data_IF_946456344169
#
_entry.id   IF_946456344169
#
_cell.length_a   1.000
_cell.length_b   1.000
_cell.length_c   1.000
_cell.angle_alpha   90.00
_cell.angle_beta   90.00
_cell.angle_gamma   90.00
#
_symmetry.space_group_name_H-M   'P 1'
#
loop_
_entity.id
_entity.type
_entity.pdbx_description
1 polymer ?
#
# COMPACT_ATOMS: atom_id res chain seq x y z
N UNK A 1 -11.79 -14.79 19.06
CA UNK A 1 -11.44 -15.07 17.50
C UNK A 1 -10.06 -14.05 16.93
N UNK A 2 -8.97 -14.16 18.03
CA UNK A 2 -7.77 -13.26 17.92
C UNK A 2 -6.29 -13.97 17.80
N UNK A 3 -6.73 -15.08 17.42
CA UNK A 3 -5.55 -16.54 17.37
C UNK A 3 -5.27 -17.16 16.68
N UNK A 4 -6.02 -17.19 15.41
CA UNK A 4 -6.05 -17.90 13.84
C UNK A 4 -5.14 -17.08 12.83
N UNK A 5 -5.52 -15.87 13.09
CA UNK A 5 -4.67 -15.07 11.82
C UNK A 5 -3.34 -15.09 11.96
N UNK A 6 -2.65 -15.44 13.41
CA UNK A 6 -1.11 -15.73 13.58
C UNK A 6 -0.94 -16.83 13.29
N UNK A 7 -1.69 -17.74 13.24
CA UNK A 7 -1.01 -19.21 12.60
C UNK A 7 -1.32 -19.04 11.35
N UNK A 8 -1.99 -18.54 10.51
CA UNK A 8 -1.98 -18.68 9.11
C UNK A 8 -0.91 -17.87 8.51
N UNK A 9 -0.18 -16.98 8.81
CA UNK A 9 0.92 -16.40 8.88
C UNK A 9 1.84 -17.62 8.91
N UNK A 10 1.81 -18.03 10.16
CA UNK A 10 3.29 -18.51 10.04
C UNK A 10 3.44 -19.90 9.11
N UNK A 11 2.46 -20.66 8.92
CA UNK A 11 2.30 -21.71 8.08
C UNK A 11 2.86 -21.64 6.43
N UNK A 12 2.67 -20.03 6.38
CA UNK A 12 2.58 -20.20 4.65
C UNK A 12 4.67 -19.83 5.01
N UNK A 13 5.00 -19.07 6.27
CA UNK A 13 6.54 -18.97 5.76
C UNK A 13 7.43 -20.54 6.03
N UNK A 14 6.81 -21.59 6.36
CA UNK A 14 7.53 -22.28 6.67
C UNK A 14 7.45 -23.79 5.44
N UNK A 15 6.58 -23.73 4.65
CA UNK A 15 6.55 -24.69 3.15
C UNK A 15 8.14 -24.20 2.43
N UNK A 16 9.21 -24.18 3.03
CA UNK A 16 10.19 -23.85 1.92
C UNK A 16 10.32 -25.02 0.63
N UNK A 17 10.05 -24.21 -0.49
CA UNK A 17 10.53 -25.37 -1.68
C UNK A 17 11.52 -26.11 -1.92
N UNK A 18 11.97 -27.37 -1.86
CA UNK A 18 12.66 -28.14 -2.04
C UNK A 18 13.41 -27.94 -3.52
N UNK A 19 14.85 -26.78 -2.55
CA UNK A 19 16.45 -26.92 -3.51
C UNK A 19 15.81 -27.97 -5.05
N UNK A 20 15.44 -26.84 -5.83
CA UNK A 20 15.64 -26.97 -7.36
C UNK A 20 16.52 -26.03 -7.38
N UNK A 21 18.35 -25.70 -7.66
CA UNK A 21 19.14 -25.29 -7.77
C UNK A 21 19.37 -25.10 -9.05
N UNK A 22 18.61 -24.08 -10.14
CA UNK A 22 19.30 -23.69 -11.09
C UNK A 22 20.10 -23.11 -11.07
N UNK A 23 21.75 -23.31 -11.82
CA UNK A 23 22.50 -22.65 -12.13
C UNK A 23 21.95 -21.14 -13.07
N UNK A 24 21.61 -20.23 -12.06
CA UNK A 24 21.67 -18.94 -13.17
C UNK A 24 23.31 -18.31 -12.75
N UNK A 25 23.40 -17.83 -13.63
CA UNK A 25 24.99 -17.28 -13.94
C UNK A 25 25.12 -16.57 -12.76
N UNK A 26 26.30 -16.61 -12.06
CA UNK A 26 26.05 -15.13 -11.09
C UNK A 26 26.45 -13.52 -11.64
N UNK A 27 26.79 -13.21 -12.51
CA UNK A 27 26.50 -12.10 -13.69
C UNK A 27 25.35 -11.55 -13.35
N UNK A 28 24.37 -12.42 -13.71
CA UNK A 28 22.91 -12.27 -13.82
C UNK A 28 22.36 -12.37 -12.78
N UNK A 29 22.50 -12.88 -11.57
CA UNK A 29 22.35 -12.82 -10.38
C UNK A 29 22.73 -11.52 -9.75
N UNK A 30 23.86 -11.00 -10.11
CA UNK A 30 24.46 -9.64 -9.60
C UNK A 30 23.67 -8.50 -9.98
N UNK A 31 23.71 -8.70 -11.11
CA UNK A 31 22.87 -7.38 -11.91
C UNK A 31 21.33 -7.10 -11.49
N UNK A 32 20.71 -8.62 -11.08
CA UNK A 32 19.38 -8.79 -10.48
C UNK A 32 19.04 -8.12 -9.34
N UNK A 33 19.98 -8.27 -8.36
CA UNK A 33 20.09 -7.70 -6.74
C UNK A 33 19.88 -6.49 -7.08
N UNK A 34 20.30 -5.55 -8.27
CA UNK A 34 20.44 -4.14 -8.43
C UNK A 34 18.93 -3.56 -9.00
N UNK A 35 18.19 -4.40 -9.37
CA UNK A 35 16.56 -3.93 -10.17
C UNK A 35 15.98 -3.23 -9.27
N UNK A 36 15.60 -4.05 -8.14
CA UNK A 36 14.71 -3.83 -7.13
C UNK A 36 15.20 -2.84 -6.00
N UNK A 37 16.41 -2.79 -5.78
CA UNK A 37 17.11 -1.41 -5.34
C UNK A 37 16.49 -0.06 -5.83
N UNK A 38 15.55 -0.33 -6.70
CA UNK A 38 15.23 0.90 -7.26
C UNK A 38 13.92 1.24 -6.30
N UNK A 39 14.08 2.67 -6.13
CA UNK A 39 12.80 3.41 -5.01
C UNK A 39 11.79 3.49 -5.53
N UNK A 40 11.23 2.27 -5.98
CA UNK A 40 9.77 2.21 -6.11
C UNK A 40 9.30 2.37 -4.87
N UNK A 41 8.52 2.82 -5.02
CA UNK A 41 7.23 3.26 -3.99
C UNK A 41 6.20 2.71 -3.59
N UNK A 42 5.48 1.38 -4.33
CA UNK A 42 4.38 0.45 -4.36
C UNK A 42 3.12 1.10 -5.25
N UNK A 43 2.18 0.50 -4.55
CA UNK A 43 0.76 1.36 -5.02
C UNK A 43 -0.22 1.58 -4.06
N UNK A 44 -1.36 2.79 -4.33
CA UNK A 44 -1.83 3.49 -3.22
C UNK A 44 -2.27 2.74 -1.60
N UNK A 45 -2.88 1.08 -1.98
CA UNK A 45 -3.38 0.57 -0.88
C UNK A 45 -1.60 -0.32 0.10
N UNK A 46 -1.19 -1.08 -0.80
CA UNK A 46 -0.03 -1.73 -0.67
C UNK A 46 1.59 -1.29 -0.77
N UNK A 47 1.98 -0.56 0.00
CA UNK A 47 3.29 -0.14 -0.06
C UNK A 47 4.22 -1.51 0.42
N UNK A 48 5.78 -1.04 -0.86
CA UNK A 48 6.47 -1.74 -0.41
C UNK A 48 6.93 -1.69 0.85
N UNK A 49 8.03 -2.79 0.96
CA UNK A 49 9.15 -2.44 2.21
C UNK A 49 10.28 -1.80 2.12
N UNK A 50 10.73 -0.86 0.78
CA UNK A 50 11.66 0.38 0.88
C UNK A 50 11.28 1.64 1.62
N UNK A 51 12.13 1.67 2.59
CA UNK A 51 12.53 3.14 3.41
C UNK A 51 13.80 3.90 2.62
N UNK A 52 13.79 5.30 2.94
CA UNK A 52 15.08 6.27 2.51
C UNK A 52 16.22 5.33 3.15
N UNK A 53 16.82 6.19 2.36
CA UNK A 53 18.37 5.80 3.17
C UNK A 53 18.73 7.05 4.36
N UNK A 54 19.99 7.05 5.28
CA UNK A 54 19.87 7.84 6.21
C UNK A 54 20.55 9.41 5.63
N UNK A 55 19.70 10.63 5.79
CA UNK A 55 19.94 11.51 5.00
C UNK A 55 19.23 11.90 3.92
N UNK A 56 18.87 10.98 3.29
CA UNK A 56 18.08 10.79 2.34
C UNK A 56 16.60 11.84 2.30
N UNK A 57 16.48 12.46 1.19
CA UNK A 57 14.91 13.14 1.42
C UNK A 57 14.41 12.85 0.01
N UNK A 58 13.52 12.69 0.09
CA UNK A 58 12.39 12.40 -1.23
C UNK A 58 11.08 13.44 -1.24
N UNK A 59 11.02 14.25 -2.07
CA UNK A 59 9.66 15.11 -2.11
C UNK A 59 9.07 14.42 -3.69
N UNK A 60 7.56 14.89 -3.77
CA UNK A 60 6.72 14.06 -4.47
C UNK A 60 5.44 13.76 -4.17
N UNK A 61 4.29 13.77 -5.02
CA UNK A 61 2.93 13.43 -5.31
C UNK A 61 2.32 12.73 -4.18
N UNK A 62 2.81 12.05 -3.87
CA UNK A 62 2.52 10.70 -2.59
C UNK A 62 3.11 10.94 -1.22
N UNK A 63 3.98 11.28 -1.23
CA UNK A 63 4.85 11.76 -0.23
C UNK A 63 6.36 12.47 -0.05
N UNK A 64 6.47 13.31 1.36
CA UNK A 64 7.57 14.05 1.41
C UNK A 64 8.13 13.21 1.96
N UNK A 65 9.75 12.35 2.51
CA UNK A 65 10.22 11.58 3.49
C UNK A 65 11.31 12.13 3.59
N UNK A 66 11.94 11.51 4.91
CA UNK A 66 13.34 11.45 5.27
C UNK A 66 13.89 10.46 5.80
N UNK A 67 14.90 9.56 5.49
CA UNK A 67 15.60 8.39 6.22
C UNK A 67 16.40 8.90 7.10
N UNK A 68 15.72 8.74 8.35
CA UNK A 68 16.35 9.09 9.78
C UNK A 68 17.44 8.42 10.31
N UNK A 69 17.10 6.85 9.72
CA UNK A 69 18.26 5.58 9.50
C UNK A 69 18.24 5.11 8.38
N UNK A 70 18.73 4.16 8.01
CA UNK A 70 18.71 2.80 7.12
C UNK A 70 17.58 2.00 7.13
N UNK A 71 17.04 2.20 8.27
CA UNK A 71 16.01 1.46 8.42
C UNK A 71 14.70 1.85 8.84
N UNK A 72 14.62 3.69 9.02
CA UNK A 72 13.42 4.48 9.59
C UNK A 72 13.22 5.44 8.89
N UNK A 73 12.01 5.29 8.17
CA UNK A 73 11.80 6.50 7.17
C UNK A 73 10.49 7.36 7.95
N UNK A 74 10.42 9.00 8.29
CA UNK A 74 9.42 9.62 8.67
C UNK A 74 8.84 10.31 7.26
N UNK A 75 7.33 10.18 7.10
CA UNK A 75 7.11 11.04 6.17
C UNK A 75 5.62 11.48 6.08
N UNK A 76 5.00 12.36 5.60
CA UNK A 76 3.98 13.07 5.41
C UNK A 76 3.53 12.49 3.82
N UNK A 77 2.29 12.94 4.03
CA UNK A 77 1.87 12.90 2.27
C UNK A 77 1.05 14.56 1.43
N UNK A 78 1.71 14.91 0.71
CA UNK A 78 1.40 15.84 0.45
C UNK A 78 -0.42 15.64 -0.61
N UNK A 79 -0.48 14.35 -1.30
CA UNK A 79 -1.42 13.72 -1.54
C UNK A 79 -2.86 14.57 -0.78
N UNK A 80 -3.15 13.48 0.46
CA UNK A 80 -3.79 13.66 1.80
C UNK A 80 -4.28 14.68 2.32
N UNK A 81 -2.93 15.67 2.07
CA UNK A 81 -2.70 17.33 2.58
C UNK A 81 -3.90 18.50 1.53
N UNK A 82 -3.03 18.13 0.29
CA UNK A 82 -3.99 18.79 -0.58
C UNK A 82 -5.31 18.60 -1.51
N UNK A 83 -5.27 17.21 -1.27
CA UNK A 83 -6.70 16.30 -1.91
C UNK A 83 -7.62 16.22 -0.79
N UNK A 84 -7.63 15.83 0.33
CA UNK A 84 -8.35 15.86 1.99
C UNK A 84 -8.97 16.59 2.48
N UNK A 85 -7.00 17.53 2.74
CA UNK A 85 -7.17 18.42 3.71
C UNK A 85 -7.11 18.01 5.23
N UNK A 86 -6.34 16.92 4.84
CA UNK A 86 -5.99 16.21 6.25
C UNK A 86 -4.10 16.50 6.74
N UNK A 87 -4.00 16.60 8.10
CA UNK A 87 -2.37 16.54 8.39
C UNK A 87 -2.18 14.98 8.66
N UNK A 88 -1.18 14.46 8.55
CA UNK A 88 -1.03 13.16 8.31
C UNK A 88 0.46 13.08 8.44
N UNK A 89 0.98 12.19 9.15
CA UNK A 89 2.54 11.78 9.29
C UNK A 89 2.87 10.27 9.79
N UNK A 90 3.60 9.41 8.90
CA UNK A 90 3.84 8.28 8.91
C UNK A 90 4.93 8.20 9.65
N UNK A 91 5.66 6.92 10.20
CA UNK A 91 6.85 6.31 10.64
C UNK A 91 6.89 4.82 10.13
N UNK A 92 7.90 4.73 8.88
CA UNK A 92 8.18 3.50 8.68
C UNK A 92 9.21 2.96 8.79
N UNK A 93 9.69 1.46 9.40
CA UNK A 93 10.50 0.63 9.91
C UNK A 93 10.58 -0.70 9.10
N UNK A 94 11.84 -0.55 8.55
CA UNK A 94 11.92 -1.64 7.61
C UNK A 94 13.30 -2.61 8.11
N UNK A 95 13.26 -3.84 8.12
CA UNK A 95 14.24 -4.92 8.30
C UNK A 95 14.28 -6.17 7.26
N UNK A 96 15.66 -6.23 7.25
CA UNK A 96 15.77 -7.75 6.11
C UNK A 96 16.29 -8.83 6.92
N UNK A 97 15.23 -9.50 6.63
CA UNK A 97 15.18 -11.38 7.54
C UNK A 97 16.21 -12.14 6.48
N UNK A 98 16.60 -11.87 5.26
CA UNK A 98 17.20 -12.65 4.52
C UNK A 98 17.67 -11.81 3.19
N UNK A 99 18.25 -12.07 2.43
CA UNK A 99 18.76 -11.38 1.26
C UNK A 99 17.59 -11.28 0.24
N UNK A 100 16.35 -11.86 0.16
CA UNK A 100 15.48 -12.15 -0.67
C UNK A 100 14.65 -11.49 0.04
N UNK A 101 14.19 -11.60 1.26
CA UNK A 101 13.05 -11.16 2.27
C UNK A 101 13.22 -9.80 3.28
N UNK A 102 11.94 -9.54 2.85
CA UNK A 102 11.96 -8.20 4.23
C UNK A 102 10.74 -7.61 4.52
N UNK A 103 10.73 -7.44 5.88
CA UNK A 103 9.62 -6.73 6.61
C UNK A 103 9.91 -5.17 7.05
N UNK A 104 8.44 -5.01 6.83
CA UNK A 104 8.52 -3.23 7.41
C UNK A 104 6.73 -3.40 8.11
N UNK A 105 7.19 -2.41 8.86
CA UNK A 105 6.31 -1.91 10.33
C UNK A 105 5.94 -0.30 9.78
N UNK A 106 4.60 0.14 9.57
CA UNK A 106 4.28 1.39 9.25
C UNK A 106 3.32 1.73 10.14
N UNK A 107 3.41 2.61 10.69
CA UNK A 107 2.76 3.54 11.86
C UNK A 107 2.15 5.03 11.09
N UNK A 108 0.53 5.65 10.93
CA UNK A 108 0.54 6.44 10.19
C UNK A 108 -0.41 7.29 11.31
N UNK A 109 -0.50 8.17 11.69
CA UNK A 109 -2.01 9.09 11.96
C UNK A 109 -2.49 10.14 11.14
N UNK A 110 -3.76 10.48 10.93
CA UNK A 110 -4.31 11.14 9.75
C UNK A 110 -5.11 12.26 10.69
N UNK A 111 -5.31 13.75 10.64
CA UNK A 111 -6.47 14.34 11.02
C UNK A 111 -6.85 15.67 10.28
N UNK A 112 -8.04 15.55 9.65
CA UNK A 112 -8.48 16.62 8.86
C UNK A 112 -8.47 17.61 9.65
N UNK A 113 -8.13 19.26 8.91
CA UNK A 113 -8.30 20.53 8.90
C UNK A 113 -9.61 21.36 8.59
N UNK A 114 -10.67 20.68 7.33
CA UNK A 114 -11.26 21.43 6.94
C UNK A 114 -12.67 21.17 7.11
N UNK A 115 -13.95 21.35 6.59
CA UNK A 115 -14.47 21.37 6.51
C UNK A 115 -15.81 19.95 5.11
N UNK A 116 -15.23 19.87 4.20
CA UNK A 116 -15.52 18.71 3.66
C UNK A 116 -15.45 17.00 4.33
N UNK A 117 -14.18 17.04 4.86
CA UNK A 117 -13.53 15.54 5.71
C UNK A 117 -13.51 15.89 6.57
N UNK A 118 -14.31 15.20 7.76
CA UNK A 118 -14.28 14.76 8.91
C UNK A 118 -14.03 13.37 9.12
N UNK A 119 -12.10 13.26 9.69
CA UNK A 119 -12.05 12.45 10.05
C UNK A 119 -10.37 12.54 11.23
N UNK A 120 -10.38 11.74 12.02
CA UNK A 120 -9.36 12.09 12.97
C UNK A 120 -8.86 9.89 13.30
N UNK A 121 -7.59 9.53 12.59
CA UNK A 121 -7.76 8.13 12.87
C UNK A 121 -6.16 7.95 12.74
N UNK A 122 -5.85 6.46 13.27
CA UNK A 122 -4.14 5.65 13.21
C UNK A 122 -4.20 4.96 12.29
N UNK A 123 -3.19 4.49 11.68
CA UNK A 123 -3.21 2.90 11.02
C UNK A 123 -1.72 2.26 11.97
N UNK A 124 -2.10 1.18 11.63
CA UNK A 124 -1.01 0.34 11.96
C UNK A 124 -0.41 -0.72 10.64
N UNK A 125 0.22 -1.00 9.97
CA UNK A 125 0.49 -2.19 8.74
C UNK A 125 1.62 -2.88 9.00
N UNK A 126 1.75 -4.01 8.50
CA UNK A 126 2.92 -4.85 8.60
C UNK A 126 2.69 -5.40 7.04
N UNK A 127 3.96 -5.27 6.41
CA UNK A 127 4.79 -5.98 4.81
C UNK A 127 5.54 -7.11 4.99
N UNK A 128 5.23 -7.59 4.46
CA UNK A 128 6.27 -8.47 3.95
C UNK A 128 6.50 -8.86 2.43
N UNK A 129 7.57 -8.88 2.45
CA UNK A 129 8.23 -9.13 1.01
C UNK A 129 8.92 -9.89 0.75
N UNK A 130 8.95 -10.94 -0.89
CA UNK A 130 10.19 -11.50 -1.23
C UNK A 130 10.36 -11.24 -2.83
N UNK A 131 11.55 -10.69 -2.89
CA UNK A 131 12.22 -10.43 -4.22
C UNK A 131 12.75 -11.78 -5.01
N UNK A 132 12.54 -11.92 -6.05
CA UNK A 132 13.10 -12.48 -6.96
C UNK A 132 13.69 -12.02 -8.35
N UNK A 133 14.58 -12.18 -8.80
CA UNK A 133 15.14 -11.19 -10.01
C UNK A 133 14.52 -10.18 -10.77
N UNK A 134 13.56 -10.92 -11.11
CA UNK A 134 12.33 -10.03 -11.86
C UNK A 134 10.90 -9.82 -11.67
N UNK A 135 11.15 -10.28 -10.20
CA UNK A 135 9.71 -10.32 -9.55
C UNK A 135 9.54 -10.05 -8.44
N UNK A 136 8.92 -9.35 -7.45
CA UNK A 136 8.79 -8.83 -6.08
C UNK A 136 6.98 -8.85 -5.63
N UNK A 137 6.88 -10.06 -4.85
CA UNK A 137 6.00 -9.73 -3.89
C UNK A 137 5.74 -9.53 -2.54
N UNK A 138 4.61 -8.48 -2.05
CA UNK A 138 4.50 -7.90 -1.26
C UNK A 138 2.81 -8.09 -0.55
N UNK A 139 3.06 -8.71 0.29
CA UNK A 139 1.77 -9.04 1.32
C UNK A 139 1.38 -7.99 2.25
N UNK A 140 0.64 -7.56 2.54
CA UNK A 140 0.26 -5.99 3.51
C UNK A 140 -0.97 -6.85 4.46
N UNK A 141 -1.28 -6.42 5.55
CA UNK A 141 -1.98 -6.48 6.73
C UNK A 141 -2.08 -5.14 7.22
N UNK A 142 -3.36 -4.58 7.33
CA UNK A 142 -3.37 -3.39 8.52
C UNK A 142 -4.34 -3.26 8.59
N UNK A 143 -4.54 -2.37 9.97
CA UNK A 143 -5.44 -1.99 10.84
C UNK A 143 -5.54 -0.76 10.94
N UNK A 144 -6.51 -0.02 10.49
CA UNK A 144 -7.09 1.46 10.97
C UNK A 144 -8.18 1.71 11.72
N UNK A 145 -7.76 2.75 12.81
CA UNK A 145 -8.86 2.50 13.70
C UNK A 145 -9.04 4.20 13.46
N UNK A 146 -10.02 4.17 13.86
CA UNK A 146 -10.91 5.92 13.37
C UNK A 146 -11.45 6.25 15.00
N UNK A 147 -11.07 7.54 14.90
CA UNK A 147 -11.32 8.44 16.07
C UNK A 147 -12.78 9.21 16.13
N UNK A 148 -12.92 9.50 15.17
CA UNK A 148 -13.99 10.56 14.37
C UNK A 148 -14.07 10.87 12.85
N UNK A 149 -15.01 9.92 12.49
CA UNK A 149 -15.23 9.88 11.05
C UNK A 149 -16.99 10.36 10.62
N UNK A 150 -17.20 11.39 11.35
CA UNK A 150 -18.59 11.93 10.93
C UNK A 150 -18.83 11.81 9.76
N UNK A 151 -17.68 12.26 9.12
CA UNK A 151 -17.79 13.20 7.26
C UNK A 151 -16.73 12.48 6.66
N UNK A 152 -16.41 10.90 6.48
CA UNK A 152 -15.15 10.23 6.05
C UNK A 152 -15.40 10.02 4.58
N UNK A 153 -15.64 10.92 3.69
CA UNK A 153 -15.71 10.65 1.90
C UNK A 153 -14.39 10.25 1.45
N UNK A 154 -15.03 8.83 1.05
CA UNK A 154 -13.60 8.27 0.51
C UNK A 154 -12.82 7.65 1.18
N UNK A 155 -12.19 7.86 1.78
CA UNK A 155 -11.24 7.81 3.10
C UNK A 155 -11.55 6.70 3.92
N UNK A 156 -12.36 5.95 4.37
CA UNK A 156 -13.12 5.28 5.40
C UNK A 156 -14.13 4.57 4.04
N UNK A 157 -13.95 3.33 3.72
CA UNK A 157 -15.09 2.21 3.17
C UNK A 157 -16.40 2.46 4.22
N UNK A 158 -17.84 2.39 3.92
CA UNK A 158 -19.00 2.07 4.65
C UNK A 158 -18.72 1.30 5.41
N UNK A 159 -18.88 0.64 6.78
CA UNK A 159 -18.79 -0.51 7.27
C UNK A 159 -20.23 -1.53 7.26
N UNK A 160 -20.88 -0.85 7.27
CA UNK A 160 -22.10 -1.39 7.33
C UNK A 160 -22.64 -1.72 8.42
N UNK A 161 -21.93 -1.13 9.69
CA UNK A 161 -21.94 -1.99 11.36
C UNK A 161 -21.26 -1.59 11.86
N UNK A 162 -21.39 -1.46 13.12
CA UNK A 162 -20.82 -0.68 14.04
C UNK A 162 -19.37 -0.30 14.33
N UNK A 163 -18.25 -1.44 13.70
CA UNK A 163 -17.10 -1.31 14.09
C UNK A 163 -16.53 0.00 14.02
N UNK A 164 -15.42 0.47 14.68
CA UNK A 164 -14.65 1.51 14.76
C UNK A 164 -13.18 1.53 13.82
N UNK A 165 -13.24 0.49 12.93
CA UNK A 165 -12.00 0.13 12.82
C UNK A 165 -11.50 -0.93 11.30
N UNK A 166 -11.08 -0.61 10.71
CA UNK A 166 -10.88 -1.47 9.35
C UNK A 166 -9.87 -2.65 9.18
N UNK A 167 -10.31 -3.80 9.16
CA UNK A 167 -9.08 -4.70 8.89
C UNK A 167 -8.70 -4.50 7.32
N UNK A 168 -7.32 -4.39 6.74
CA UNK A 168 -7.31 -4.76 5.86
C UNK A 168 -6.30 -5.56 5.32
N UNK A 169 -6.49 -6.24 4.09
CA UNK A 169 -5.49 -7.10 3.37
C UNK A 169 -5.36 -7.13 2.19
N UNK A 170 -4.08 -7.13 1.42
CA UNK A 170 -3.78 -6.53 -0.09
C UNK A 170 -2.11 -7.42 -0.38
N UNK A 171 -2.14 -7.37 -1.46
CA UNK A 171 -1.18 -7.83 -2.17
C UNK A 171 -0.67 -7.19 -3.36
N UNK A 172 0.75 -6.89 -3.53
CA UNK A 172 1.49 -5.79 -4.37
C UNK A 172 1.95 -7.16 -5.14
N UNK A 173 2.35 -7.33 -6.46
CA UNK A 173 2.87 -7.75 -7.81
C UNK A 173 3.37 -6.56 -8.41
N UNK A 174 4.70 -7.07 -8.21
CA UNK A 174 5.76 -6.04 -9.32
C UNK A 174 7.15 -6.82 -9.67
N UNK A 175 6.61 -6.12 -10.81
CA UNK A 175 7.29 -7.42 -12.39
C UNK A 175 8.14 -6.13 -12.27
N UNK A 176 9.67 -6.62 -12.74
CA UNK A 176 10.98 -5.62 -13.41
C UNK A 176 10.96 -6.31 -14.88
N UNK A 177 10.33 -5.27 -15.92
CA UNK A 177 10.20 -5.46 -17.07
C UNK A 177 11.99 -4.95 -17.44
N UNK A 178 12.47 -4.06 -17.30
CA UNK A 178 13.43 -3.64 -17.53
C UNK A 178 14.61 -2.62 -16.12
N UNK A 179 15.96 -3.06 -15.80
CA UNK A 179 16.07 -2.06 -14.63
C UNK A 179 15.69 -0.85 -14.16
N UNK A 180 14.86 -0.64 -14.96
CA UNK A 180 14.06 0.77 -14.91
C UNK A 180 12.79 0.99 -14.59
N UNK A 181 11.96 0.42 -15.38
CA UNK A 181 10.68 -0.07 -16.06
C UNK A 181 10.01 -1.64 -15.00
N UNK A 182 8.81 -0.47 -14.52
CA UNK A 182 8.27 -1.82 -13.61
C UNK A 182 6.31 -1.81 -13.94
N UNK A 183 5.88 -3.31 -13.98
CA UNK A 183 4.85 -2.84 -13.99
C UNK A 183 4.48 -3.84 -12.61
N UNK A 184 3.23 -3.62 -12.07
CA UNK A 184 2.29 -3.58 -10.64
C UNK A 184 1.46 -3.95 -10.94
N UNK A 185 0.48 -5.04 -10.21
CA UNK A 185 -0.71 -5.33 -9.99
C UNK A 185 -0.86 -5.38 -8.22
N UNK A 186 -2.44 -4.81 -7.69
CA UNK A 186 -2.42 -4.67 -6.63
C UNK A 186 -3.91 -5.43 -6.91
N UNK A 187 -4.14 -6.43 -5.82
CA UNK A 187 -5.55 -6.76 -5.19
C UNK A 187 -5.58 -6.52 -3.53
N UNK A 188 -6.50 -6.25 -3.32
CA UNK A 188 -6.77 -6.50 -1.89
C UNK A 188 -8.09 -6.68 -1.66
N UNK A 189 -8.23 -6.46 -0.12
CA UNK A 189 -9.80 -6.83 0.75
C UNK A 189 -9.73 -4.80 2.14
N UNK A 190 -10.11 -4.67 1.78
CA UNK A 190 -10.80 -3.44 2.47
C UNK A 190 -11.64 -3.70 4.00
N UNK A 191 -11.64 -3.50 5.02
CA UNK A 191 -12.62 -3.93 5.86
C UNK A 191 -13.09 -4.92 5.87
N UNK A 192 -12.35 -6.35 6.19
CA UNK A 192 -12.55 -7.73 6.41
C UNK A 192 -13.30 -8.24 7.51
N UNK A 193 -13.65 -7.15 8.19
CA UNK A 193 -14.37 -7.00 9.58
C UNK A 193 -15.60 -6.15 9.11
N UNK A 194 -16.07 -5.41 8.12
CA UNK A 194 -16.86 -5.21 7.35
C UNK A 194 -17.92 -5.73 7.07
N UNK A 195 -19.65 -5.66 7.17
CA UNK A 195 -20.64 -6.63 6.56
C UNK A 195 -20.41 -6.88 5.21
N UNK A 196 -19.95 -5.84 4.56
CA UNK A 196 -19.29 -6.21 3.23
C UNK A 196 -18.02 -5.67 3.28
N UNK A 197 -17.41 -6.40 2.94
CA UNK A 197 -15.94 -6.21 2.48
C UNK A 197 -15.82 -5.74 1.22
N UNK A 198 -14.87 -4.44 0.86
CA UNK A 198 -14.26 -3.88 -0.17
C UNK A 198 -13.32 -4.82 -0.72
N UNK A 199 -13.27 -5.12 -1.92
CA UNK A 199 -12.47 -5.45 -3.45
C UNK A 199 -11.61 -4.18 -3.81
N UNK A 200 -10.28 -4.41 -4.14
CA UNK A 200 -9.50 -3.23 -4.50
C UNK A 200 -8.95 -4.18 -5.36
N UNK A 201 -8.79 -3.92 -6.43
CA UNK A 201 -7.67 -3.77 -7.85
C UNK A 201 -7.39 -2.83 -8.47
N UNK A 202 -5.90 -2.87 -8.61
CA UNK A 202 -4.47 -1.69 -8.93
C UNK A 202 -3.90 -2.59 -10.17
N UNK A 203 -3.54 -1.46 -10.89
CA UNK A 203 -2.41 -1.54 -11.88
C UNK A 203 -1.70 -0.18 -12.52
N UNK A 204 -0.65 -0.26 -12.54
CA UNK A 204 0.24 0.92 -12.45
C UNK A 204 1.76 0.48 -13.51
N UNK A 205 2.09 1.00 -14.43
CA UNK A 205 3.57 1.38 -14.86
C UNK A 205 4.84 2.14 -14.46
N UNK A 206 5.40 2.27 -14.16
CA UNK A 206 5.90 3.09 -13.24
C UNK A 206 7.47 3.00 -13.92
N UNK A 207 8.32 3.90 -13.73
CA UNK A 207 9.64 4.07 -14.79
C UNK A 207 11.14 4.86 -13.49
N UNK A 208 11.72 4.28 -13.33
CA UNK A 208 12.63 4.87 -12.38
C UNK A 208 13.93 5.52 -12.89
N UNK A 209 13.86 7.19 -12.88
CA UNK A 209 15.47 7.43 -13.51
C UNK A 209 16.37 7.75 -12.72
N UNK A 210 17.80 8.04 -12.40
CA UNK A 210 18.24 8.28 -11.31
C UNK A 210 18.22 8.66 -9.56
N UNK A 211 17.18 9.99 -10.08
CA UNK A 211 16.75 10.74 -8.90
C UNK A 211 14.92 11.09 -8.66
N UNK A 212 14.50 10.32 -10.46
CA UNK A 212 12.94 10.72 -10.40
C UNK A 212 12.51 9.11 -10.75
N UNK A 213 11.42 9.36 -10.19
CA UNK A 213 10.10 8.25 -10.49
C UNK A 213 9.26 8.29 -10.63
N UNK A 214 8.57 8.13 -11.95
CA UNK A 214 7.21 8.25 -12.95
C UNK A 214 6.69 7.01 -12.66
N UNK A 215 5.09 6.92 -11.82
CA UNK A 215 3.95 6.14 -12.04
C UNK A 215 2.89 6.55 -12.77
N UNK A 216 2.53 5.79 -13.44
CA UNK A 216 0.72 6.10 -13.96
C UNK A 216 0.23 4.74 -13.51
N UNK A 217 -1.01 4.83 -13.32
CA UNK A 217 -2.04 4.06 -12.78
C UNK A 217 -3.45 4.38 -12.52
N UNK A 218 -4.10 3.12 -12.54
CA UNK A 218 -5.65 3.12 -11.82
C UNK A 218 -6.23 2.12 -10.71
N UNK A 219 -6.57 2.69 -10.06
CA UNK A 219 -7.25 1.20 -9.47
C UNK A 219 -8.90 1.53 -9.59
N UNK A 220 -9.48 0.03 -9.25
CA UNK A 220 -10.90 0.30 -8.84
C UNK A 220 -11.11 -0.49 -7.03
N UNK A 221 -11.82 0.47 -6.18
CA UNK A 221 -12.58 -0.11 -5.27
C UNK A 221 -13.95 -0.40 -5.57
N UNK A 222 -14.64 -1.53 -5.05
CA UNK A 222 -15.62 -2.28 -5.35
C UNK A 222 -16.04 -2.74 -4.08
N UNK A 223 -17.68 -2.65 -3.87
CA UNK A 223 -18.03 -3.60 -2.72
C UNK A 223 -19.50 -4.70 -3.39
N UNK A 224 -18.75 -5.92 -4.00
CA UNK A 224 -19.87 -6.81 -4.54
C UNK A 224 -21.32 -7.09 -4.00
N UNK A 225 -21.70 -6.95 -2.67
CA UNK A 225 -22.42 -7.59 -2.38
C UNK A 225 -23.64 -6.46 -1.52
N UNK A 226 -23.48 -5.14 -1.86
CA UNK A 226 -24.24 -4.42 -0.64
C UNK A 226 -25.64 -4.07 -1.54
N UNK A 227 -26.44 -4.52 -0.86
CA UNK A 227 -27.92 -4.25 -0.95
C UNK A 227 -28.80 -3.55 -1.49
N UNK A 228 -29.53 -3.27 -2.55
CA UNK A 228 -30.31 -2.07 -3.28
C UNK A 228 -30.86 -0.99 -2.19
N UNK A 229 -31.20 -1.55 -1.14
CA UNK A 229 -32.04 -0.50 -0.42
C UNK A 229 -30.76 0.42 0.06
N UNK A 230 -29.25 -0.13 0.27
CA UNK A 230 -28.44 0.55 1.10
C UNK A 230 -27.81 1.35 -0.22
N UNK A 231 -28.10 1.38 -1.24
CA UNK A 231 -27.37 2.49 -2.52
C UNK A 231 -28.41 3.52 -2.75
N UNK A 232 -29.20 3.67 -1.92
CA UNK A 232 -30.06 4.94 -2.26
C UNK A 232 -29.98 5.92 -1.52
N UNK A 233 -28.90 5.35 -0.04
CA UNK A 233 -28.26 6.73 0.57
C UNK A 233 -27.76 7.33 0.25
N UNK A 234 -27.07 7.49 -1.10
CA UNK A 234 -25.55 7.94 -1.49
C UNK A 234 -26.30 8.94 -2.67
N UNK A 235 -27.31 8.89 -2.64
CA UNK A 235 -28.28 10.44 -3.62
C UNK A 235 -28.32 9.97 -4.90
N UNK A 236 -29.12 10.66 -5.29
CA UNK A 236 -29.42 10.33 -7.50
C UNK A 236 -28.32 9.91 -8.44
N UNK A 237 -27.61 10.06 -8.23
CA UNK A 237 -26.41 9.59 -9.37
C UNK A 237 -26.44 8.05 -9.74
N UNK A 238 -25.95 7.69 -11.26
CA UNK A 238 -26.23 6.32 -11.64
C UNK A 238 -26.02 5.59 -10.84
N UNK A 239 -27.04 4.29 -11.30
CA UNK A 239 -26.78 3.28 -10.04
C UNK A 239 -25.51 2.07 -9.91
N UNK A 240 -25.02 2.17 -11.46
CA UNK A 240 -24.03 1.46 -11.84
C UNK A 240 -22.64 1.57 -11.66
N UNK A 241 -22.67 3.17 -11.19
CA UNK A 241 -21.29 3.64 -11.22
C UNK A 241 -20.87 4.01 -9.51
N UNK A 242 -22.34 3.40 -8.81
CA UNK A 242 -22.10 3.64 -6.97
C UNK A 242 -21.54 2.80 -6.47
N UNK A 243 -21.36 1.51 -6.82
CA UNK A 243 -20.66 0.63 -6.08
C UNK A 243 -18.68 0.28 -6.21
N UNK A 244 -18.38 0.81 -7.42
CA UNK A 244 -17.18 1.03 -7.68
C UNK A 244 -16.67 2.25 -8.04
N UNK A 245 -15.54 2.73 -6.87
CA UNK A 245 -15.01 3.97 -7.16
C UNK A 245 -13.63 3.65 -8.10
N UNK A 246 -13.18 4.67 -9.28
CA UNK A 246 -11.74 4.38 -10.10
C UNK A 246 -11.17 5.43 -9.70
N UNK A 247 -10.17 5.08 -8.99
CA UNK A 247 -8.97 6.17 -8.72
C UNK A 247 -7.91 6.27 -9.90
N UNK A 248 -7.66 6.92 -10.70
CA UNK A 248 -6.72 7.21 -11.44
C UNK A 248 -5.36 7.71 -10.84
N UNK A 249 -3.50 7.46 -10.97
CA UNK A 249 -3.21 7.50 -10.03
C UNK A 249 -1.81 8.29 -11.08
N UNK A 250 -1.15 9.06 -10.85
CA UNK A 250 0.00 9.59 -11.29
C UNK A 250 0.70 10.23 -9.83
N UNK A 251 1.84 9.14 -9.93
CA UNK A 251 2.83 8.99 -9.09
C UNK A 251 4.03 9.58 -9.05
N UNK A 252 4.88 11.16 -8.97
CA UNK A 252 6.31 11.84 -9.25
C UNK A 252 6.95 11.55 -7.64
N UNK A 253 8.14 11.27 -7.84
CA UNK A 253 8.53 11.11 -6.57
C UNK A 253 10.27 11.71 -7.00
N UNK A 254 11.00 13.11 -6.70
CA UNK A 254 12.31 12.73 -7.00
C UNK A 254 13.16 12.52 -5.58
N UNK A 255 14.26 12.06 -5.57
CA UNK A 255 15.04 11.53 -4.43
C UNK A 255 16.17 12.47 -4.71
N UNK A 256 16.53 12.89 -3.21
CA UNK A 256 17.80 14.08 -3.40
C UNK A 256 18.82 13.21 -2.87
#
# INVERSE_FOLDING_TARGET
MKIILFSIMYSILWSSPTNAKEDVPQSLAAAHKEIFKSKSIGHILTPNTNVLQKGELSAGSLYLGYGATDSLTVATSPFLYLSYGMHNLFLRLSQFIDDSKRLAFELGYYKSFGHSYQMEASSAKATFSIESPLYRFNLSTSVYSYFDDTRPFSLRMEPYNSDTYSLNLSTLHEFALRKNLFLNFEIGSLGLNYHYPYLYLGTSVAYQFEKLFVGLGASVTTAPQIPPERSQFYGSVDQTWKNSQVHPEIQLQYFF
#
